data_IF_033619231926
#
_entry.id   IF_033619231926
#
_cell.length_a   1.000
_cell.length_b   1.000
_cell.length_c   1.000
_cell.angle_alpha   90.00
_cell.angle_beta   90.00
_cell.angle_gamma   90.00
#
_symmetry.space_group_name_H-M   'P 1'
#
loop_
_entity.id
_entity.type
_entity.pdbx_description
1 polymer ?
#
# COMPACT_ATOMS: atom_id res chain seq x y z
N UNK A 1 14.25 -3.83 8.03
CA UNK A 1 14.01 -4.36 9.75
C UNK A 1 14.13 -5.72 9.90
N UNK A 2 15.36 -6.34 10.46
CA UNK A 2 14.99 -7.90 10.38
C UNK A 2 13.47 -8.87 10.32
N UNK A 3 13.17 -9.92 9.64
CA UNK A 3 12.25 -10.28 9.03
C UNK A 3 11.21 -9.71 8.67
N UNK A 4 11.71 -8.45 7.69
CA UNK A 4 10.23 -7.60 7.28
C UNK A 4 10.67 -7.76 6.08
N UNK A 5 9.63 -8.25 5.00
CA UNK A 5 10.12 -8.18 3.44
C UNK A 5 8.82 -7.20 3.13
N UNK A 6 8.98 -7.03 1.82
CA UNK A 6 8.15 -6.50 0.88
C UNK A 6 7.95 -7.94 -0.36
N UNK A 7 6.64 -7.70 -0.21
CA UNK A 7 5.85 -8.72 -1.25
C UNK A 7 5.28 -7.94 -2.42
N UNK A 8 5.13 -8.01 -3.35
CA UNK A 8 4.25 -7.47 -4.79
C UNK A 8 3.28 -8.47 -4.94
N UNK A 9 1.84 -7.96 -5.97
CA UNK A 9 0.43 -8.21 -5.51
C UNK A 9 0.74 -9.44 -5.71
N UNK A 10 1.52 -10.27 -6.34
CA UNK A 10 1.28 -11.30 -7.32
C UNK A 10 2.01 -12.71 -6.15
N UNK A 11 2.82 -12.04 -5.09
CA UNK A 11 2.90 -12.66 -3.68
C UNK A 11 3.03 -12.29 -2.33
N UNK A 12 2.18 -11.38 -2.12
CA UNK A 12 1.32 -11.04 -0.77
C UNK A 12 0.51 -12.24 -0.60
N UNK A 13 -0.37 -13.21 -1.49
CA UNK A 13 -1.14 -13.93 -1.07
C UNK A 13 0.05 -15.01 0.00
N UNK A 14 1.00 -15.72 -0.32
CA UNK A 14 1.92 -16.26 1.20
C UNK A 14 1.90 -16.01 2.35
N UNK A 15 2.55 -14.26 2.49
CA UNK A 15 2.00 -14.21 4.22
C UNK A 15 0.58 -13.82 4.34
N UNK A 16 -0.42 -13.95 4.02
CA UNK A 16 -1.65 -13.57 3.87
C UNK A 16 -2.07 -15.24 4.83
N UNK A 17 -1.97 -16.32 3.66
CA UNK A 17 -2.08 -17.40 4.26
C UNK A 17 -1.47 -18.04 5.21
N UNK A 18 -0.23 -17.68 5.62
CA UNK A 18 0.48 -17.69 6.99
C UNK A 18 -0.19 -17.19 7.86
N UNK A 19 -0.52 -16.38 7.75
CA UNK A 19 -1.25 -15.02 8.71
C UNK A 19 -2.53 -15.73 9.16
N UNK A 20 -3.39 -16.06 8.42
CA UNK A 20 -4.85 -17.21 8.51
C UNK A 20 -4.66 -18.07 9.15
N UNK A 21 -3.75 -18.76 8.80
CA UNK A 21 -3.25 -20.05 9.95
C UNK A 21 -3.10 -19.76 11.42
N UNK A 22 -2.74 -18.22 11.78
CA UNK A 22 -2.16 -18.10 12.98
C UNK A 22 -3.48 -17.66 13.60
N UNK A 23 -4.78 -17.33 13.14
CA UNK A 23 -5.47 -16.32 13.13
C UNK A 23 -5.83 -14.87 13.15
N UNK A 24 -4.60 -14.08 12.02
CA UNK A 24 -4.83 -12.65 11.83
C UNK A 24 -5.38 -12.97 10.47
N UNK A 25 -6.54 -12.15 10.48
CA UNK A 25 -7.21 -11.92 8.93
C UNK A 25 -7.20 -10.22 8.45
N UNK A 26 -7.00 -9.47 9.44
CA UNK A 26 -6.71 -8.07 9.81
C UNK A 26 -5.42 -7.42 9.02
N UNK A 27 -5.05 -6.41 7.68
CA UNK A 27 -4.04 -6.46 7.23
C UNK A 27 -3.94 -4.63 6.43
N UNK A 28 -2.85 -4.05 7.31
CA UNK A 28 -2.65 -2.69 6.73
C UNK A 28 -1.42 -2.61 5.55
N UNK A 29 -1.60 -2.04 4.76
CA UNK A 29 -1.26 -1.90 3.01
C UNK A 29 -0.38 -0.50 2.98
N UNK A 30 0.83 -1.03 2.89
CA UNK A 30 2.06 0.00 2.50
C UNK A 30 2.31 -0.11 1.50
N UNK A 31 2.22 0.90 0.55
CA UNK A 31 2.29 0.76 -1.48
C UNK A 31 3.90 1.40 -1.49
N UNK A 32 4.13 1.08 -2.02
CA UNK A 32 5.78 1.62 -2.69
C UNK A 32 5.79 1.40 -4.18
N UNK A 33 5.53 2.58 -5.17
CA UNK A 33 4.99 3.36 -5.88
C UNK A 33 6.43 2.91 -6.90
N UNK A 34 6.60 2.49 -8.33
CA UNK A 34 7.74 2.37 -9.25
C UNK A 34 8.39 3.89 -9.47
N UNK A 35 7.63 4.68 -9.44
CA UNK A 35 7.86 6.42 -9.95
C UNK A 35 7.10 7.33 -8.55
N UNK A 36 7.76 8.31 -8.04
CA UNK A 36 7.33 9.55 -7.15
C UNK A 36 7.14 10.51 -7.92
N UNK A 37 6.46 11.80 -7.35
CA UNK A 37 6.84 12.80 -7.91
C UNK A 37 5.93 13.79 -6.86
N UNK A 38 6.06 15.35 -7.04
CA UNK A 38 5.90 16.27 -6.16
C UNK A 38 4.60 16.54 -5.15
N UNK A 39 3.55 15.68 -5.99
CA UNK A 39 2.09 15.46 -6.06
C UNK A 39 1.40 14.48 -5.25
N UNK A 40 2.24 13.27 -5.66
CA UNK A 40 1.79 11.34 -5.21
C UNK A 40 1.09 11.45 -6.01
N UNK A 41 1.56 11.72 -7.30
CA UNK A 41 0.05 11.14 -8.57
C UNK A 41 -0.22 9.33 -8.27
N UNK A 42 0.46 8.63 -8.35
CA UNK A 42 0.21 7.32 -7.70
C UNK A 42 -0.79 7.18 -6.46
N UNK A 43 -0.69 8.07 -5.40
CA UNK A 43 -1.44 7.58 -4.19
C UNK A 43 -3.10 7.44 -4.58
N UNK A 44 -3.33 8.35 -5.70
CA UNK A 44 -4.71 8.50 -6.13
C UNK A 44 -5.10 7.75 -7.32
N UNK A 45 -4.21 7.07 -7.78
CA UNK A 45 -4.06 6.61 -9.60
C UNK A 45 -5.15 4.96 -9.42
N UNK A 46 -6.20 5.34 -10.07
CA UNK A 46 -6.75 4.14 -10.39
C UNK A 46 -6.13 2.81 -10.64
N UNK A 47 -5.15 2.55 -11.10
CA UNK A 47 -4.24 1.22 -11.36
C UNK A 47 -2.98 1.99 -10.90
N UNK A 48 -3.12 2.24 -9.53
CA UNK A 48 -1.78 2.44 -8.17
C UNK A 48 -1.48 1.06 -7.66
N UNK A 49 -0.46 0.88 -7.01
CA UNK A 49 0.00 -0.04 -6.32
C UNK A 49 -1.19 -0.74 -4.71
N UNK A 50 -1.29 0.24 -4.30
CA UNK A 50 -2.62 -0.35 -3.55
C UNK A 50 -3.82 -0.35 -3.90
N UNK A 51 -4.25 0.29 -5.18
CA UNK A 51 -5.29 0.01 -5.38
C UNK A 51 -5.74 -1.07 -6.31
N UNK A 52 -4.53 -1.90 -6.97
CA UNK A 52 -4.26 -3.23 -7.76
C UNK A 52 -4.45 -4.43 -6.64
N UNK A 53 -3.38 -4.38 -5.47
CA UNK A 53 -3.13 -4.99 -4.52
C UNK A 53 -4.35 -5.10 -3.57
N UNK A 54 -5.40 -4.16 -3.71
CA UNK A 54 -6.18 -4.59 -2.68
C UNK A 54 -7.19 -5.51 -3.68
N UNK A 55 -7.42 -4.73 -4.99
CA UNK A 55 -8.40 -5.48 -5.42
C UNK A 55 -7.65 -7.25 -5.80
N UNK A 56 -6.59 -7.28 -6.34
CA UNK A 56 -6.09 -8.26 -6.08
C UNK A 56 -6.51 -9.77 -4.98
N UNK A 57 -6.07 -8.74 -3.70
CA UNK A 57 -6.53 -9.82 -2.02
C UNK A 57 -7.56 -9.77 -2.05
N UNK A 58 -8.54 -8.72 -2.25
CA UNK A 58 -10.21 -9.28 -2.44
C UNK A 58 -10.51 -10.11 -3.47
N UNK A 59 -10.39 -10.53 -4.04
CA UNK A 59 -10.37 -10.81 -5.82
C UNK A 59 -10.17 -12.47 -4.87
N UNK A 60 -8.78 -12.89 -4.37
CA UNK A 60 -8.42 -13.81 -3.96
C UNK A 60 -9.40 -14.47 -2.77
N UNK A 61 -9.23 -13.36 -1.71
CA UNK A 61 -9.86 -13.88 -0.05
C UNK A 61 -11.35 -13.50 -0.02
N UNK A 62 -11.61 -12.77 -0.70
CA UNK A 62 -13.17 -12.50 -0.13
C UNK A 62 -13.33 -11.59 0.95
N UNK A 63 -14.40 -11.96 1.78
CA UNK A 63 -14.44 -11.68 3.18
C UNK A 63 -13.73 -12.38 4.26
N UNK A 64 -12.53 -13.03 3.92
CA UNK A 64 -11.86 -13.69 4.78
C UNK A 64 -10.68 -12.84 5.67
N UNK A 65 -10.89 -11.73 4.62
CA UNK A 65 -9.91 -10.51 5.52
C UNK A 65 -10.24 -9.32 5.49
N UNK A 66 -9.60 -8.55 6.69
CA UNK A 66 -9.90 -6.84 6.22
C UNK A 66 -9.19 -6.35 6.07
N UNK A 67 -8.83 -5.56 5.10
CA UNK A 67 -8.28 -4.81 4.27
C UNK A 67 -7.95 -2.92 5.14
N UNK A 68 -7.18 -2.62 5.02
CA UNK A 68 -6.85 -1.40 5.55
C UNK A 68 -5.51 -0.82 4.80
N UNK A 69 -6.24 0.38 4.15
CA UNK A 69 -5.16 1.02 3.14
C UNK A 69 -4.51 2.44 3.93
N UNK A 70 -3.06 2.70 3.98
CA UNK A 70 -2.73 3.42 5.14
C UNK A 70 -2.80 4.94 3.76
N UNK A 71 -3.51 5.98 4.43
CA UNK A 71 -3.88 6.77 3.38
C UNK A 71 -2.73 8.37 3.69
N UNK A 72 -1.77 8.39 3.22
CA UNK A 72 -0.88 9.48 3.21
C UNK A 72 -0.24 9.70 2.13
N UNK A 73 0.84 10.51 1.77
CA UNK A 73 1.48 10.85 0.43
C UNK A 73 3.43 10.65 0.73
N UNK A 74 3.91 10.24 2.11
CA UNK A 74 4.83 10.51 2.13
C UNK A 74 5.70 9.38 1.08
N UNK A 75 4.90 8.50 1.38
CA UNK A 75 5.60 6.96 0.37
C UNK A 75 5.29 7.29 -1.35
N UNK A 76 4.71 8.69 -1.61
CA UNK A 76 4.61 8.50 -2.75
C UNK A 76 5.24 10.09 -3.77
N UNK A 77 5.64 10.30 -2.56
CA UNK A 77 6.36 12.11 -2.99
C UNK A 77 7.64 11.99 -3.37
N UNK A 78 8.07 12.25 -4.09
CA UNK A 78 9.46 12.61 -4.37
C UNK A 78 10.61 13.51 -3.62
N UNK A 79 9.69 14.67 -2.63
CA UNK A 79 10.11 14.86 -1.36
C UNK A 79 9.62 14.17 -0.12
N UNK A 80 9.06 13.26 0.06
CA UNK A 80 8.72 12.58 0.87
C UNK A 80 7.70 12.64 2.26
N UNK A 81 7.37 14.09 1.66
CA UNK A 81 6.52 14.59 2.92
C UNK A 81 4.68 14.14 2.95
N UNK A 82 4.28 14.12 3.65
CA UNK A 82 2.68 13.50 3.67
C UNK A 82 1.69 14.27 3.17
N UNK A 83 2.03 15.54 2.34
CA UNK A 83 1.34 16.56 1.59
C UNK A 83 2.10 17.16 0.76
N UNK A 84 1.20 17.96 -0.46
CA UNK A 84 2.22 18.83 -1.34
C UNK A 84 2.52 19.92 -0.60
N UNK A 85 4.14 20.03 -0.76
CA UNK A 85 4.72 21.11 -1.04
C UNK A 85 4.36 22.56 -1.60
N UNK A 86 3.50 23.41 -0.80
CA UNK A 86 3.74 24.72 -1.31
C UNK A 86 4.77 25.56 -0.94
N UNK A 87 5.44 26.45 -1.74
CA UNK A 87 6.26 27.55 -1.26
C UNK A 87 5.07 28.49 -0.59
N UNK A 88 5.48 28.83 0.95
CA UNK A 88 4.97 30.13 1.49
C UNK A 88 4.68 31.35 0.60
N UNK A 89 3.82 31.88 0.35
CA UNK A 89 4.73 33.59 -0.47
C UNK A 89 4.96 34.47 1.14
N UNK A 90 5.85 35.23 0.88
CA UNK A 90 7.04 35.92 2.12
C UNK A 90 6.06 36.78 1.21
#
# INVERSE_FOLDING_TARGET
>A
MENQFYYSYDTVGKIIDESLKVGVSSFMLFGIPLKKDSIGTEAYKEDGIIQNTLRTIKGFYGDSVNLISDVCLCEYTDHGHCGIIQKSKC
#
